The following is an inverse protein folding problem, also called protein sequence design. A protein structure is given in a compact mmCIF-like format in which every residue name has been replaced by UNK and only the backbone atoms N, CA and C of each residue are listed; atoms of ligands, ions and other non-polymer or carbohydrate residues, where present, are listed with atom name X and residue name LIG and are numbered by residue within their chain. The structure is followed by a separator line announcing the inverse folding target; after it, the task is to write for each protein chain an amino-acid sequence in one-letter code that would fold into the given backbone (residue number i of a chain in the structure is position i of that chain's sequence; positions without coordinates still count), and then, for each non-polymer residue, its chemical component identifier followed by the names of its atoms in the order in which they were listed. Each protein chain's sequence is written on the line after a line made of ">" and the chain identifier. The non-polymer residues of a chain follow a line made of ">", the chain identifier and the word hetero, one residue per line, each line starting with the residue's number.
data_IF_849386065531
#
_entry.id   IF_849386065531
#
_cell.length_a   1.000
_cell.length_b   1.000
_cell.length_c   1.000
_cell.angle_alpha   90.00
_cell.angle_beta   90.00
_cell.angle_gamma   90.00
#
_symmetry.space_group_name_H-M   'P 1'
#
loop_
_entity.id
_entity.type
_entity.pdbx_description
1 polymer ?
#
# COMPACT_ATOMS: atom_id res chain seq x y z
N UNK A 1 9.21 10.49 17.80
CA UNK A 1 9.45 11.49 15.86
C UNK A 1 9.81 9.66 15.49
N UNK A 2 8.99 9.29 14.24
CA UNK A 2 9.29 8.63 13.63
C UNK A 2 10.72 8.38 13.19
N UNK A 3 11.58 7.32 13.30
CA UNK A 3 12.87 6.55 12.85
C UNK A 3 13.96 7.32 14.54
N UNK A 4 13.38 7.78 15.18
CA UNK A 4 14.76 8.08 16.33
C UNK A 4 14.42 6.79 17.84
N UNK A 5 15.73 6.44 18.30
CA UNK A 5 14.77 5.28 19.18
C UNK A 5 16.44 6.03 20.17
N UNK A 6 15.65 5.79 21.33
CA UNK A 6 16.56 6.17 22.70
C UNK A 6 17.99 5.80 22.86
N UNK A 7 17.80 4.08 22.59
CA UNK A 7 19.23 3.42 22.75
C UNK A 7 20.21 2.89 21.81
N UNK A 8 19.80 3.81 20.15
CA UNK A 8 20.77 4.32 19.16
C UNK A 8 21.21 5.73 19.20
N UNK A 9 22.23 5.93 19.01
CA UNK A 9 23.10 7.04 19.04
C UNK A 9 22.26 7.95 17.62
N UNK A 10 22.24 9.02 17.53
CA UNK A 10 21.74 9.78 15.94
C UNK A 10 23.28 9.92 15.47
N UNK A 11 23.03 9.81 14.45
CA UNK A 11 23.84 9.75 13.62
C UNK A 11 23.84 11.45 12.83
N UNK A 12 24.94 11.85 12.67
CA UNK A 12 25.02 13.75 12.22
C UNK A 12 24.40 13.36 10.12
N UNK A 13 24.94 12.21 9.89
CA UNK A 13 24.64 12.17 8.51
C UNK A 13 23.30 12.07 7.64
N UNK A 14 22.33 11.47 9.51
CA UNK A 14 20.83 11.22 9.14
C UNK A 14 20.23 12.65 9.74
N UNK A 15 20.94 13.98 9.36
CA UNK A 15 19.88 14.76 9.91
C UNK A 15 19.56 14.91 11.08
N UNK A 16 19.95 14.36 12.27
CA UNK A 16 18.94 13.77 13.58
C UNK A 16 17.94 12.93 13.64
N UNK A 17 18.09 12.32 12.75
CA UNK A 17 17.47 10.50 12.76
C UNK A 17 18.20 9.35 13.02
N UNK A 18 17.78 8.27 13.39
CA UNK A 18 18.87 6.83 13.32
C UNK A 18 17.86 6.28 12.80
N UNK A 19 17.47 5.95 11.98
CA UNK A 19 16.59 4.37 10.94
C UNK A 19 17.42 3.43 11.37
N UNK A 20 16.62 2.48 11.80
CA UNK A 20 17.43 1.00 12.17
C UNK A 20 16.14 -0.46 11.74
N UNK A 21 16.38 -1.74 11.81
CA UNK A 21 15.66 -2.40 11.85
C UNK A 21 15.44 -2.52 13.13
N UNK A 22 13.92 -3.34 13.05
CA UNK A 22 13.58 -3.83 13.96
C UNK A 22 12.56 -4.68 13.79
N UNK A 23 12.28 -6.13 14.41
CA UNK A 23 11.87 -6.75 14.39
C UNK A 23 10.56 -7.07 15.48
N UNK A 24 9.88 -7.76 15.31
CA UNK A 24 8.55 -8.64 16.16
C UNK A 24 7.76 -10.16 15.59
N UNK A 25 8.23 -10.86 16.48
CA UNK A 25 7.56 -12.20 16.29
C UNK A 25 6.14 -12.66 16.66
N UNK A 26 5.63 -13.29 15.92
CA UNK A 26 3.81 -14.00 15.78
C UNK A 26 4.21 -15.40 15.57
N UNK A 27 3.39 -16.07 15.98
CA UNK A 27 2.43 -17.20 16.05
C UNK A 27 1.21 -17.27 15.12
N UNK A 28 0.09 -16.25 15.33
CA UNK A 28 -0.96 -16.32 14.90
C UNK A 28 -1.28 -14.81 14.16
N UNK A 29 -0.60 -13.87 14.08
CA UNK A 29 -0.58 -12.23 13.51
C UNK A 29 -1.74 -11.66 14.60
N UNK A 30 -1.99 -12.49 15.72
CA UNK A 30 -2.71 -11.49 16.65
C UNK A 30 -2.65 -11.01 18.03
N UNK A 31 -0.91 -12.01 18.34
CA UNK A 31 0.28 -11.79 19.32
C UNK A 31 1.50 -11.47 18.89
N UNK A 32 1.70 -10.58 19.78
CA UNK A 32 3.42 -9.92 18.91
C UNK A 32 4.70 -10.05 20.12
N UNK A 33 5.53 -10.65 20.01
CA UNK A 33 6.84 -10.13 21.11
C UNK A 33 7.10 -8.82 21.57
N UNK A 34 8.15 -8.55 22.11
CA UNK A 34 7.98 -7.20 22.40
C UNK A 34 9.26 -7.18 20.77
N UNK A 35 8.92 -5.38 20.67
CA UNK A 35 9.93 -5.32 19.49
C UNK A 35 11.39 -5.06 20.02
N UNK A 36 11.91 -5.90 19.17
CA UNK A 36 13.79 -5.70 19.13
C UNK A 36 15.00 -5.24 18.21
N UNK A 37 15.95 -4.80 18.38
CA UNK A 37 16.62 -3.94 17.41
C UNK A 37 17.19 -5.65 16.60
N UNK A 38 17.20 -5.37 15.14
CA UNK A 38 17.43 -6.58 14.19
C UNK A 38 18.75 -6.06 13.90
N UNK A 39 19.07 -4.53 12.99
CA UNK A 39 20.13 -4.29 12.49
C UNK A 39 20.27 -3.10 12.80
N UNK A 40 21.86 -2.67 13.01
CA UNK A 40 21.96 -1.25 13.72
C UNK A 40 23.56 -1.21 12.92
N UNK A 41 23.68 -1.20 11.74
CA UNK A 41 24.88 -0.74 10.68
C UNK A 41 25.12 0.98 11.20
N UNK A 42 26.77 1.43 10.74
CA UNK A 42 26.92 2.36 10.90
C UNK A 42 26.42 4.06 9.86
N UNK A 43 24.85 3.45 9.90
CA UNK A 43 24.61 4.48 8.70
C UNK A 43 22.93 4.45 9.32
N UNK A 44 22.24 5.04 8.58
CA UNK A 44 20.77 5.49 8.59
C UNK A 44 20.06 4.24 7.61
N UNK A 45 19.45 3.71 7.92
CA UNK A 45 19.07 2.09 7.33
C UNK A 45 17.24 2.34 7.57
N UNK A 46 16.77 2.08 5.88
CA UNK A 46 15.84 1.22 5.49
C UNK A 46 15.30 0.52 4.90
N UNK A 47 14.41 0.27 4.26
CA UNK A 47 13.65 -1.12 3.40
C UNK A 47 14.31 -2.04 3.23
N UNK A 48 14.60 -2.94 4.32
CA UNK A 48 15.19 -4.08 4.19
C UNK A 48 14.15 -4.98 3.52
N UNK A 49 14.63 -6.27 2.93
CA UNK A 49 14.26 -7.30 2.61
C UNK A 49 15.55 -8.26 2.32
N UNK A 50 14.65 -9.61 2.40
CA UNK A 50 15.81 -10.56 2.82
C UNK A 50 15.12 -11.72 1.78
N UNK A 51 16.10 -12.60 0.90
CA UNK A 51 15.87 -13.46 0.16
C UNK A 51 16.85 -14.71 0.43
N UNK A 52 16.27 -15.56 0.24
CA UNK A 52 17.39 -17.15 0.73
C UNK A 52 18.09 -17.53 -1.03
N UNK A 53 19.67 -17.77 -0.83
CA UNK A 53 19.86 -17.98 -1.92
C UNK A 53 19.64 -19.56 -2.23
N UNK A 54 19.57 -19.84 -3.64
CA UNK A 54 18.92 -21.22 -3.56
C UNK A 54 20.47 -22.30 -3.42
N UNK A 55 21.12 -21.01 -3.98
CA UNK A 55 22.58 -22.59 -4.23
C UNK A 55 23.45 -22.38 -3.06
N UNK A 56 23.43 -21.19 -2.30
CA UNK A 56 24.44 -20.64 -0.99
C UNK A 56 23.85 -21.57 -0.09
N UNK A 57 21.99 -21.15 0.10
CA UNK A 57 21.45 -21.56 1.05
C UNK A 57 21.68 -20.61 2.25
N UNK A 58 22.51 -19.89 2.27
CA UNK A 58 22.44 -18.22 3.31
C UNK A 58 21.71 -17.38 2.89
N UNK A 59 21.34 -16.54 3.84
CA UNK A 59 20.10 -15.38 3.73
C UNK A 59 21.09 -14.46 3.19
N UNK A 60 20.59 -13.61 2.10
CA UNK A 60 20.70 -12.23 1.46
C UNK A 60 19.57 -11.04 2.03
N UNK A 61 20.39 -10.35 3.07
CA UNK A 61 19.09 -8.86 3.34
C UNK A 61 19.34 -7.73 2.40
N UNK A 62 18.81 -7.01 1.73
CA UNK A 62 19.08 -6.02 0.80
C UNK A 62 18.37 -4.80 1.84
N UNK A 63 19.35 -3.90 2.00
CA UNK A 63 18.85 -2.53 2.64
C UNK A 63 19.06 -1.30 2.04
N UNK A 64 18.49 -0.31 2.11
CA UNK A 64 19.13 0.97 1.79
C UNK A 64 19.67 2.07 2.72
N UNK A 65 20.24 2.42 2.27
CA UNK A 65 21.34 3.19 3.23
C UNK A 65 21.05 4.93 2.87
N UNK A 66 20.27 5.19 3.64
CA UNK A 66 19.31 6.70 3.87
C UNK A 66 20.52 8.04 4.64
N UNK A 67 21.71 7.56 4.17
CA UNK A 67 22.39 8.96 4.60
C UNK A 67 22.07 10.24 4.23
N UNK A 68 22.21 11.13 4.33
CA UNK A 68 21.67 12.87 4.09
C UNK A 68 23.06 13.17 3.97
N UNK A 69 24.29 12.86 4.71
CA UNK A 69 25.35 14.14 4.34
C UNK A 69 26.20 12.95 4.97
N UNK A 70 27.37 12.98 3.74
CA UNK A 70 27.19 12.82 2.16
C UNK A 70 25.79 11.92 2.59
N UNK A 71 25.03 12.11 0.99
CA UNK A 71 23.57 12.09 0.60
C UNK A 71 24.04 10.60 -0.37
N UNK A 72 23.68 9.21 0.44
CA UNK A 72 24.05 7.72 -0.68
C UNK A 72 23.05 7.44 -1.32
N UNK A 73 21.99 7.48 -0.54
CA UNK A 73 20.37 7.13 -0.93
C UNK A 73 20.86 5.63 -1.80
N UNK A 74 21.43 4.76 -1.89
CA UNK A 74 22.06 3.40 -2.28
C UNK A 74 21.34 2.12 -2.05
N UNK A 75 21.45 1.19 -2.86
CA UNK A 75 21.20 -0.26 -1.80
C UNK A 75 22.32 -0.70 -1.75
N UNK A 76 22.92 -1.43 -0.27
CA UNK A 76 23.64 -2.36 0.04
C UNK A 76 23.44 -4.02 0.00
N UNK A 77 23.58 -4.71 0.42
CA UNK A 77 23.47 -6.45 0.89
C UNK A 77 24.61 -6.67 2.10
N UNK A 78 23.98 -7.39 2.97
CA UNK A 78 24.79 -8.46 4.67
C UNK A 78 24.14 -9.68 4.16
N UNK A 79 25.18 -10.98 4.35
CA UNK A 79 24.56 -12.21 4.46
C UNK A 79 24.62 -12.74 5.90
N UNK A 80 24.12 -13.83 6.52
CA UNK A 80 23.86 -14.57 7.33
C UNK A 80 23.49 -16.41 6.82
N UNK A 81 23.47 -17.04 7.44
CA UNK A 81 23.38 -18.60 7.32
C UNK A 81 22.16 -18.35 7.76
N UNK A 82 21.79 -17.85 9.13
CA UNK A 82 20.23 -17.97 9.95
C UNK A 82 20.35 -17.02 10.49
N UNK A 83 18.89 -16.99 9.97
CA UNK A 83 18.49 -15.56 10.89
C UNK A 83 18.17 -15.14 12.29
N UNK A 84 18.15 -16.06 13.04
CA UNK A 84 18.51 -16.05 14.78
C UNK A 84 19.78 -15.22 14.90
N UNK A 85 20.89 -15.48 13.64
CA UNK A 85 21.79 -15.12 14.35
C UNK A 85 22.17 -13.55 13.26
N UNK A 86 21.01 -13.33 13.61
CA UNK A 86 20.87 -11.89 12.89
C UNK A 86 22.21 -11.48 11.41
N UNK A 87 22.53 -10.24 11.26
CA UNK A 87 22.88 -10.11 9.88
C UNK A 87 23.81 -9.17 10.33
N UNK A 88 25.37 -9.71 10.25
CA UNK A 88 26.76 -8.62 10.31
C UNK A 88 26.39 -7.33 9.91
N UNK A 89 26.55 -6.14 10.75
CA UNK A 89 26.44 -4.84 9.95
C UNK A 89 27.33 -4.22 9.21
N UNK A 90 28.62 -4.73 9.21
CA UNK A 90 29.24 -4.52 7.81
C UNK A 90 28.72 -5.14 6.60
N UNK A 91 28.39 -4.15 5.07
CA UNK A 91 27.26 -4.67 4.15
C UNK A 91 28.58 -4.32 3.38
N UNK A 92 28.48 -4.52 1.88
CA UNK A 92 28.62 -4.27 0.97
C UNK A 92 29.13 -3.11 0.05
N UNK A 93 29.71 -2.35 -0.92
CA UNK A 93 29.48 -1.89 -1.39
C UNK A 93 28.23 -0.98 -1.92
N UNK A 94 27.61 -0.04 -2.67
CA UNK A 94 26.84 0.09 -2.97
C UNK A 94 26.75 -0.82 -4.44
N UNK A 95 25.05 -1.27 -4.38
CA UNK A 95 24.97 -2.61 -5.15
C UNK A 95 24.40 -1.23 -6.60
N UNK A 96 23.97 -0.46 -6.57
CA UNK A 96 23.28 0.24 -7.53
C UNK A 96 24.14 1.33 -8.02
N UNK A 97 24.10 2.34 -9.02
CA UNK A 97 24.56 3.32 -9.77
C UNK A 97 24.27 4.21 -9.06
N UNK A 98 25.04 5.58 -9.41
CA UNK A 98 24.84 6.98 -9.19
C UNK A 98 23.33 7.40 -9.29
N UNK A 99 22.51 7.13 -8.50
CA UNK A 99 21.26 7.07 -8.65
C UNK A 99 20.58 6.99 -7.62
N UNK A 100 19.40 8.15 -6.60
CA UNK A 100 19.15 7.75 -5.67
C UNK A 100 18.13 6.57 -5.35
N UNK A 101 18.18 5.45 -5.02
CA UNK A 101 16.73 4.40 -5.17
C UNK A 101 16.47 3.79 -3.78
N UNK A 102 15.50 3.25 -3.49
CA UNK A 102 14.90 2.87 -2.39
C UNK A 102 13.94 1.38 -2.66
N UNK A 103 13.00 0.76 -1.57
CA UNK A 103 12.24 -0.11 -1.77
C UNK A 103 12.75 -1.60 -2.73
N UNK A 104 13.93 -1.53 -2.06
CA UNK A 104 14.12 -3.34 -2.45
C UNK A 104 13.86 -4.86 -2.73
N UNK A 105 13.44 -5.02 -3.53
CA UNK A 105 12.49 -7.01 -4.06
C UNK A 105 13.25 -7.19 -4.85
N UNK A 106 14.17 -8.12 -3.58
CA UNK A 106 14.89 -9.18 -4.31
C UNK A 106 14.36 -10.48 -4.92
N UNK A 107 14.70 -10.88 -5.83
CA UNK A 107 14.22 -12.18 -6.04
C UNK A 107 15.06 -12.89 -7.09
N UNK A 108 15.58 -14.55 -6.73
CA UNK A 108 16.49 -15.32 -7.86
C UNK A 108 15.02 -15.94 -8.98
N UNK A 109 16.00 -15.51 -10.34
CA UNK A 109 14.99 -16.00 -11.35
C UNK A 109 16.30 -16.93 -11.78
N UNK A 110 16.23 -18.34 -12.39
CA UNK A 110 17.64 -19.50 -11.77
C UNK A 110 18.44 -19.35 -10.84
N UNK A 111 19.58 -19.12 -11.15
CA UNK A 111 20.56 -18.88 -10.66
C UNK A 111 20.99 -17.55 -10.35
N UNK A 112 20.56 -16.32 -10.83
CA UNK A 112 20.87 -15.13 -11.04
C UNK A 112 19.64 -14.54 -9.79
N UNK A 113 20.26 -13.24 -9.44
CA UNK A 113 19.69 -12.31 -8.05
C UNK A 113 19.52 -11.19 -9.11
N UNK A 114 18.29 -10.69 -8.75
CA UNK A 114 17.67 -9.72 -9.75
C UNK A 114 16.99 -8.89 -8.37
N UNK A 115 17.34 -7.78 -7.81
CA UNK A 115 16.92 -6.61 -7.18
C UNK A 115 16.07 -5.59 -7.83
N UNK A 116 14.95 -5.32 -7.84
CA UNK A 116 14.05 -4.45 -8.32
C UNK A 116 13.85 -3.58 -7.13
N UNK A 117 14.02 -2.22 -7.43
CA UNK A 117 13.63 -0.83 -6.65
C UNK A 117 13.34 0.75 -7.26
N UNK A 118 12.86 1.36 -6.70
CA UNK A 118 12.65 2.74 -7.12
C UNK A 118 13.53 3.88 -7.46
N UNK A 119 13.54 4.06 -8.39
CA UNK A 119 14.06 5.38 -8.75
C UNK A 119 13.61 6.36 -8.44
N UNK A 120 13.29 6.66 -7.31
CA UNK A 120 12.20 7.71 -7.23
C UNK A 120 12.46 9.49 -7.60
N UNK A 121 13.59 9.89 -7.82
CA UNK A 121 13.87 10.96 -8.10
C UNK A 121 13.94 11.11 -9.36
N UNK A 122 13.73 9.79 -10.14
CA UNK A 122 13.92 9.59 -11.75
C UNK A 122 12.73 9.28 -12.33
N UNK A 123 11.41 8.79 -11.54
CA UNK A 123 9.90 8.25 -11.78
C UNK A 123 9.99 7.37 -12.77
N UNK A 124 11.32 6.41 -11.99
CA UNK A 124 11.24 5.02 -12.62
C UNK A 124 11.39 3.90 -11.72
N UNK A 125 11.07 2.96 -12.30
CA UNK A 125 11.26 1.66 -11.54
C UNK A 125 12.27 1.37 -12.23
N UNK A 126 13.83 0.43 -11.24
CA UNK A 126 14.47 -0.08 -12.03
C UNK A 126 14.97 -1.64 -11.64
N UNK A 127 16.57 -2.38 -12.23
CA UNK A 127 16.63 -3.51 -11.68
C UNK A 127 18.49 -3.44 -11.75
N UNK A 128 18.64 -4.41 -10.63
CA UNK A 128 20.22 -4.64 -10.67
C UNK A 128 20.24 -6.58 -10.34
N UNK A 129 21.34 -6.63 -11.32
CA UNK A 129 21.42 -8.31 -11.30
C UNK A 129 23.04 -8.75 -10.73
N UNK A 130 22.79 -9.94 -10.37
CA UNK A 130 23.96 -10.72 -9.95
C UNK A 130 23.84 -12.00 -10.30
N UNK A 131 24.88 -12.36 -11.25
CA UNK A 131 25.12 -13.70 -11.32
C UNK A 131 26.25 -14.33 -11.01
N UNK A 132 26.35 -14.18 -9.47
CA UNK A 132 27.46 -14.49 -9.06
C UNK A 132 27.31 -14.65 -7.10
N UNK A 133 25.91 -14.89 -7.24
CA UNK A 133 25.56 -14.82 -5.64
C UNK A 133 26.14 -13.40 -5.24
N UNK A 134 26.20 -12.10 -5.59
CA UNK A 134 25.87 -10.90 -5.07
C UNK A 134 27.27 -10.67 -4.95
N UNK A 135 28.47 -10.92 -5.91
CA UNK A 135 29.24 -10.77 -5.86
C UNK A 135 29.79 -9.21 -6.74
N UNK A 136 29.18 -9.63 -7.45
CA UNK A 136 29.35 -8.21 -8.77
C UNK A 136 27.57 -8.07 -8.97
N UNK A 137 27.48 -6.95 -9.36
CA UNK A 137 26.35 -6.47 -10.00
C UNK A 137 26.18 -5.85 -11.48
N UNK A 138 25.42 -6.25 -12.03
CA UNK A 138 25.01 -4.86 -13.21
C UNK A 138 23.92 -4.07 -13.38
N UNK A 139 23.74 -2.84 -13.71
CA UNK A 139 22.58 -2.67 -13.82
C UNK A 139 22.07 -3.03 -15.24
N UNK A 140 20.37 -3.67 -14.74
CA UNK A 140 19.25 -4.07 -15.87
C UNK A 140 17.92 -3.47 -16.43
N UNK A 141 18.23 -2.24 -15.56
CA UNK A 141 17.01 -1.73 -15.72
C UNK A 141 16.74 -1.26 -17.14
N UNK A 142 17.53 -1.13 -17.98
CA UNK A 142 16.83 -1.07 -19.68
C UNK A 142 16.39 -2.26 -19.88
N UNK A 143 16.62 -3.81 -19.34
CA UNK A 143 16.05 -5.06 -19.99
C UNK A 143 14.96 -5.15 -19.08
N UNK A 144 14.27 -4.23 -18.41
CA UNK A 144 13.22 -4.62 -17.49
C UNK A 144 11.92 -3.20 -18.18
N UNK A 145 10.61 -3.68 -17.88
CA UNK A 145 9.51 -3.26 -17.98
C UNK A 145 8.63 -3.29 -16.67
N UNK A 146 7.95 -1.92 -16.56
CA UNK A 146 6.92 -2.12 -15.83
C UNK A 146 5.52 -0.95 -15.89
N UNK A 147 4.57 -1.23 -15.60
CA UNK A 147 3.61 -0.19 -15.81
C UNK A 147 4.29 1.69 -15.30
N UNK A 148 3.86 2.45 -15.91
CA UNK A 148 4.11 3.54 -15.73
C UNK A 148 3.50 3.80 -14.14
N UNK A 149 4.13 4.76 -13.10
CA UNK A 149 3.56 5.21 -11.73
C UNK A 149 4.36 3.98 -10.71
N UNK A 150 4.68 3.01 -11.17
CA UNK A 150 5.22 1.62 -10.58
C UNK A 150 5.75 2.23 -9.09
N UNK A 151 5.89 2.10 -8.11
CA UNK A 151 6.64 2.10 -7.19
C UNK A 151 6.33 0.87 -6.09
N UNK A 152 7.71 0.81 -5.50
CA UNK A 152 7.50 0.21 -3.91
C UNK A 152 6.98 -1.41 -4.23
N UNK A 153 7.31 -2.23 -5.44
CA UNK A 153 6.77 -4.01 -5.80
C UNK A 153 7.85 -4.84 -4.97
N UNK A 154 6.46 -5.35 -4.79
CA UNK A 154 7.52 -6.93 -4.24
C UNK A 154 7.13 -8.16 -5.62
N UNK A 155 8.50 -8.36 -6.10
CA UNK A 155 8.23 -9.76 -6.77
C UNK A 155 8.56 -11.13 -5.80
N UNK A 156 7.64 -11.72 -6.48
CA UNK A 156 7.91 -13.08 -5.97
C UNK A 156 7.73 -13.88 -7.17
N UNK A 157 7.77 -15.39 -7.38
CA UNK A 157 7.45 -16.63 -8.44
C UNK A 157 6.24 -17.27 -7.46
N UNK A 158 5.76 -17.28 -8.97
CA UNK A 158 4.29 -18.07 -8.69
C UNK A 158 3.78 -19.62 -9.57
N UNK A 159 3.26 -20.26 -9.23
CA UNK A 159 3.17 -21.31 -10.47
C UNK A 159 2.48 -20.72 -11.72
N UNK A 160 2.35 -21.52 -12.70
CA UNK A 160 2.63 -20.94 -14.50
C UNK A 160 0.45 -21.07 -14.29
N UNK A 161 -0.04 -21.98 -13.68
CA UNK A 161 -1.48 -22.05 -13.60
C UNK A 161 -1.96 -21.27 -12.92
N UNK A 162 -1.24 -20.26 -11.29
CA UNK A 162 -1.74 -18.83 -11.11
C UNK A 162 -1.54 -18.09 -11.67
N UNK A 163 -0.79 -17.77 -12.47
CA UNK A 163 -0.56 -16.40 -13.47
C UNK A 163 -1.22 -16.49 -14.22
N UNK A 164 -1.33 -17.90 -15.05
CA UNK A 164 -2.39 -17.89 -16.29
C UNK A 164 -3.83 -17.58 -16.12
N UNK A 165 -4.42 -17.62 -14.81
CA UNK A 165 -5.35 -17.60 -14.01
C UNK A 165 -5.41 -15.86 -14.06
N UNK A 166 -4.67 -15.10 -13.39
CA UNK A 166 -4.85 -13.98 -13.11
C UNK A 166 -4.67 -13.12 -14.60
N UNK A 167 -3.82 -13.81 -15.54
CA UNK A 167 -3.90 -12.94 -16.59
C UNK A 167 -5.49 -13.37 -17.59
N UNK A 168 -6.03 -14.30 -17.16
CA UNK A 168 -7.14 -14.62 -18.06
C UNK A 168 -8.23 -13.83 -17.19
N UNK A 169 -8.33 -13.62 -16.29
CA UNK A 169 -8.75 -12.30 -15.22
C UNK A 169 -8.75 -10.97 -16.04
N UNK A 170 -9.68 -10.70 -17.06
CA UNK A 170 -9.41 -9.19 -17.40
C UNK A 170 -9.89 -8.07 -16.50
N UNK A 171 -8.99 -8.11 -15.46
CA UNK A 171 -9.29 -6.47 -14.72
C UNK A 171 -8.65 -5.37 -15.35
N UNK A 172 -9.74 -4.35 -15.91
CA UNK A 172 -9.31 -3.03 -16.06
C UNK A 172 -9.04 -2.44 -15.13
N UNK A 173 -7.74 -1.84 -15.35
CA UNK A 173 -7.43 -0.37 -14.33
C UNK A 173 -8.11 0.80 -14.82
N UNK A 174 -8.88 1.50 -14.38
CA UNK A 174 -9.57 1.08 -12.95
C UNK A 174 -10.70 0.42 -13.56
N UNK A 175 -10.91 -0.55 -12.23
CA UNK A 175 -11.28 -1.55 -12.06
C UNK A 175 -13.82 -0.82 -12.89
N UNK A 176 -13.36 0.01 -11.91
CA UNK A 176 -14.49 1.26 -12.49
C UNK A 176 -14.44 2.38 -13.03
N UNK A 177 -14.53 2.89 -14.18
CA UNK A 177 -14.39 3.72 -15.11
C UNK A 177 -14.98 5.54 -14.53
N UNK A 178 -14.91 5.57 -12.65
CA UNK A 178 -15.83 6.61 -12.30
C UNK A 178 -15.31 6.95 -11.10
N UNK A 179 -15.76 8.38 -10.96
CA UNK A 179 -14.83 9.13 -9.58
C UNK A 179 -15.02 8.29 -8.43
N UNK A 180 -14.70 7.21 -7.88
CA UNK A 180 -15.00 6.64 -6.26
C UNK A 180 -14.15 6.82 -5.72
N UNK A 181 -14.25 7.60 -4.45
CA UNK A 181 -13.19 7.17 -3.62
C UNK A 181 -13.57 6.59 -2.39
N UNK A 182 -13.05 5.79 -1.33
CA UNK A 182 -13.10 5.60 -0.11
C UNK A 182 -13.68 4.04 -0.84
N UNK A 183 -13.03 3.26 -1.64
CA UNK A 183 -14.19 1.90 -1.94
C UNK A 183 -14.08 0.83 -0.55
N UNK A 184 -15.28 0.31 -0.63
CA UNK A 184 -15.70 -0.94 0.26
C UNK A 184 -15.82 -1.94 -0.64
N UNK A 185 -15.40 -3.04 0.03
CA UNK A 185 -16.11 -4.50 -1.01
C UNK A 185 -16.30 -5.36 -0.15
N UNK A 186 -17.58 -5.96 -0.29
CA UNK A 186 -18.12 -6.59 0.58
C UNK A 186 -18.85 -8.00 -0.47
N UNK A 187 -18.71 -9.13 -0.27
CA UNK A 187 -18.95 -10.47 -1.10
C UNK A 187 -20.63 -10.92 -0.45
N UNK A 188 -21.37 -11.11 -0.89
CA UNK A 188 -22.77 -12.58 -0.06
C UNK A 188 -22.88 -13.34 -1.65
N UNK A 189 -23.06 -14.60 -1.24
CA UNK A 189 -23.41 -15.46 -1.97
C UNK A 189 -22.61 -15.91 -3.11
N UNK A 190 -22.56 -15.21 -4.45
CA UNK A 190 -22.15 -15.28 -5.55
C UNK A 190 -21.41 -14.01 -5.78
N UNK A 191 -22.28 -13.06 -5.95
CA UNK A 191 -21.99 -11.20 -5.62
C UNK A 191 -21.19 -10.90 -5.15
N UNK A 192 -20.17 -9.87 -5.21
CA UNK A 192 -19.62 -9.02 -5.30
C UNK A 192 -20.18 -7.55 -4.91
N UNK A 193 -20.22 -6.44 -4.18
CA UNK A 193 -20.78 -5.24 -4.16
C UNK A 193 -19.68 -4.18 -3.63
N UNK A 194 -19.39 -3.41 -4.67
CA UNK A 194 -18.50 -2.48 -4.20
C UNK A 194 -19.57 -1.11 -4.20
N UNK A 195 -18.66 -0.40 -2.70
CA UNK A 195 -19.42 0.66 -2.29
C UNK A 195 -18.12 1.89 -2.45
N UNK A 196 -18.71 3.17 -2.59
CA UNK A 196 -17.35 4.18 -2.27
C UNK A 196 -18.39 5.42 -2.36
N UNK A 197 -17.78 6.46 -1.92
CA UNK A 197 -17.93 7.80 -2.15
C UNK A 197 -17.77 8.18 -3.40
N UNK A 198 -19.05 8.71 -3.65
CA UNK A 198 -19.04 9.54 -5.29
C UNK A 198 -18.16 10.83 -5.26
N UNK A 199 -17.29 10.88 -5.93
CA UNK A 199 -16.85 12.64 -5.92
C UNK A 199 -17.54 13.07 -7.70
N UNK A 200 -18.45 13.59 -7.45
CA UNK A 200 -18.88 14.66 -8.48
C UNK A 200 -17.96 15.99 -8.89
N UNK A 201 -17.86 16.12 -9.91
CA UNK A 201 -17.27 17.31 -10.70
C UNK A 201 -16.84 18.51 -10.21
N UNK A 202 -17.40 19.09 -9.01
CA UNK A 202 -17.08 20.36 -8.54
C UNK A 202 -16.58 20.38 -7.17
N UNK A 203 -15.61 19.07 -6.63
CA UNK A 203 -15.38 19.16 -5.54
C UNK A 203 -16.44 18.73 -4.05
N UNK A 204 -15.69 19.33 -2.81
CA UNK A 204 -16.66 18.42 -0.98
C UNK A 204 -18.12 18.96 -1.30
N UNK A 205 -18.17 20.43 -2.11
CA UNK A 205 -19.61 21.04 -1.63
C UNK A 205 -20.90 20.31 -2.84
N UNK A 206 -20.08 19.33 -3.23
CA UNK A 206 -21.61 18.14 -4.72
C UNK A 206 -21.03 16.75 -4.49
N UNK A 207 -20.52 15.92 -3.07
CA UNK A 207 -20.55 14.75 -2.64
C UNK A 207 -22.31 14.18 -3.89
N UNK A 208 -21.90 12.95 -4.53
CA UNK A 208 -23.10 12.51 -4.74
C UNK A 208 -23.43 11.42 -3.60
N UNK A 209 -24.56 11.11 -4.81
CA UNK A 209 -25.89 10.04 -3.76
C UNK A 209 -24.54 8.62 -3.45
N UNK A 210 -25.03 7.85 -2.31
CA UNK A 210 -23.95 6.49 -2.61
C UNK A 210 -24.51 5.64 -3.82
N UNK A 211 -23.63 4.75 -3.81
CA UNK A 211 -23.85 4.12 -5.36
C UNK A 211 -23.13 2.72 -4.84
N UNK A 212 -23.70 1.84 -5.39
CA UNK A 212 -23.78 0.50 -5.38
C UNK A 212 -23.43 -0.36 -6.60
N UNK A 213 -22.10 -0.93 -6.95
CA UNK A 213 -21.67 -1.37 -8.44
C UNK A 213 -21.87 -3.04 -7.96
N UNK A 214 -22.40 -4.07 -8.87
CA UNK A 214 -22.33 -5.63 -8.34
C UNK A 214 -21.71 -5.80 -9.87
N UNK A 215 -21.18 -7.29 -8.98
CA UNK A 215 -20.34 -8.20 -10.03
C UNK A 215 -20.19 -9.28 -9.53
N UNK A 216 -20.48 -10.66 -10.37
CA UNK A 216 -20.48 -11.75 -10.23
C UNK A 216 -18.81 -12.63 -10.38
N UNK A 217 -18.36 -11.98 -11.19
CA UNK A 217 -17.27 -12.90 -11.56
C UNK A 217 -15.56 -11.40 -11.67
N UNK A 218 -15.96 -10.28 -11.01
CA UNK A 218 -14.90 -9.24 -10.10
C UNK A 218 -14.17 -8.58 -11.65
N UNK A 219 -14.94 -9.07 -12.88
CA UNK A 219 -14.88 -8.53 -14.00
C UNK A 219 -15.00 -7.70 -15.14
N UNK A 220 -16.74 -8.04 -14.89
CA UNK A 220 -17.75 -7.53 -15.47
C UNK A 220 -18.73 -6.54 -14.31
N UNK A 221 -19.23 -5.40 -13.74
CA UNK A 221 -19.42 -4.40 -13.39
C UNK A 221 -20.89 -3.63 -13.85
N UNK A 222 -21.91 -3.99 -13.14
CA UNK A 222 -23.33 -3.14 -13.21
C UNK A 222 -23.32 -2.38 -12.31
N UNK A 223 -23.75 -1.47 -12.88
CA UNK A 223 -24.06 0.14 -11.38
C UNK A 223 -25.34 -0.24 -11.19
N UNK A 224 -25.70 0.00 -10.17
CA UNK A 224 -26.92 -0.62 -9.47
C UNK A 224 -27.74 0.43 -8.74
N UNK A 225 -27.12 1.66 -9.19
CA UNK A 225 -27.72 3.16 -8.15
C UNK A 225 -27.25 3.76 -6.69
N UNK A 226 -28.46 4.02 -6.21
CA UNK A 226 -28.63 4.51 -5.12
C UNK A 226 -29.71 3.70 -4.39
N UNK A 227 -29.84 3.03 -3.25
CA UNK A 227 -30.82 2.28 -3.04
C UNK A 227 -31.14 2.88 -1.37
N UNK A 228 -30.09 4.30 -1.02
CA UNK A 228 -30.25 4.61 0.58
C UNK A 228 -31.60 5.57 0.14
N UNK A 229 -32.28 6.01 0.66
CA UNK A 229 -33.86 6.64 0.80
C UNK A 229 -33.98 7.37 1.65
N UNK A 230 -34.69 8.48 1.62
CA UNK A 230 -35.05 9.34 2.86
C UNK A 230 -34.09 10.88 3.14
N UNK A 231 -33.00 10.97 2.01
CA UNK A 231 -32.27 12.12 1.76
C UNK A 231 -32.23 12.55 0.14
N UNK A 232 -32.62 13.80 0.76
CA UNK A 232 -32.95 14.49 -1.52
C UNK A 232 -31.51 15.12 -1.04
N UNK A 233 -30.74 13.74 -2.09
CA UNK A 233 -28.98 14.45 -2.09
C UNK A 233 -28.47 15.71 -2.99
N UNK A 234 -29.70 16.57 -3.51
CA UNK A 234 -29.16 17.38 -4.59
C UNK A 234 -30.45 18.77 -4.28
N UNK A 235 -31.05 18.73 -3.03
CA UNK A 235 -31.75 19.75 -2.60
C UNK A 235 -30.34 20.88 -1.65
N UNK A 236 -30.37 21.89 -1.80
CA UNK A 236 -29.49 22.94 -1.51
C UNK A 236 -30.74 23.49 0.21
N UNK A 237 -30.08 23.18 1.41
CA UNK A 237 -30.69 23.96 2.38
C UNK A 237 -30.09 24.96 2.98
N UNK A 238 -30.71 26.09 3.29
CA UNK A 238 -29.61 26.68 4.30
C UNK A 238 -29.52 26.62 5.48
N UNK A 239 -28.51 27.26 5.92
CA UNK A 239 -27.73 27.02 7.35
C UNK A 239 -27.08 28.47 7.91
N UNK A 240 -26.91 28.94 9.02
CA UNK A 240 -25.98 29.75 9.33
C UNK A 240 -24.65 29.39 10.01
N UNK A 241 -23.77 29.80 9.39
CA UNK A 241 -22.50 29.11 9.63
C UNK A 241 -22.08 29.81 11.14
N UNK A 242 -20.67 29.71 11.94
CA UNK A 242 -20.32 29.86 13.15
C UNK A 242 -19.97 31.23 13.02
N UNK A 243 -19.77 31.81 11.37
CA UNK A 243 -19.41 33.58 11.60
C UNK A 243 -21.28 34.08 11.83
N UNK A 244 -21.96 33.59 11.82
CA UNK A 244 -23.45 34.22 11.55
C UNK A 244 -23.94 34.61 10.03
N UNK A 245 -22.88 34.13 9.03
CA UNK A 245 -23.15 33.81 7.46
C UNK A 245 -24.36 32.48 7.10
N UNK A 246 -25.71 33.55 6.70
CA UNK A 246 -26.31 32.60 5.42
C UNK A 246 -25.15 31.66 4.15
N UNK A 247 -25.38 30.36 4.39
CA UNK A 247 -24.93 29.00 3.46
C UNK A 247 -25.87 28.31 2.95
N UNK A 248 -25.68 27.90 1.96
CA UNK A 248 -26.63 26.53 1.49
C UNK A 248 -25.16 25.34 1.29
N UNK A 249 -25.75 24.47 1.76
CA UNK A 249 -25.33 23.28 1.92
C UNK A 249 -25.99 21.86 1.35
N UNK A 250 -25.77 20.79 1.60
CA UNK A 250 -26.10 19.75 0.79
C UNK A 250 -26.20 18.66 1.98
N UNK A 251 -26.98 17.18 1.43
CA UNK A 251 -26.14 16.49 2.31
C UNK A 251 -24.93 15.76 1.16
N UNK A 252 -24.45 15.17 2.03
CA UNK A 252 -23.12 14.22 1.53
C UNK A 252 -22.86 12.76 2.16
N UNK A 253 -22.59 11.83 0.98
CA UNK A 253 -22.53 10.42 1.54
C UNK A 253 -20.81 9.91 1.49
N UNK A 254 -20.22 9.44 2.62
CA UNK A 254 -18.72 9.62 2.67
C UNK A 254 -18.48 8.20 3.14
N UNK A 255 -16.94 7.75 2.74
CA UNK A 255 -16.48 6.38 3.19
C UNK A 255 -17.09 5.09 3.87
N UNK A 256 -17.94 4.57 3.04
CA UNK A 256 -18.71 3.40 3.38
C UNK A 256 -17.79 2.54 4.03
N UNK A 257 -18.37 1.92 5.54
CA UNK A 257 -17.76 0.73 5.38
C UNK A 257 -17.88 -0.29 4.87
N UNK A 258 -17.41 -1.76 5.49
CA UNK A 258 -17.75 -3.26 4.80
C UNK A 258 -19.02 -3.47 5.50
N UNK A 259 -20.00 -3.86 4.54
CA UNK A 259 -21.14 -4.07 4.60
C UNK A 259 -20.83 -5.73 5.45
N UNK A 260 -21.80 -5.77 6.66
CA UNK A 260 -21.55 -6.96 7.01
C UNK A 260 -23.51 -7.55 7.31
N UNK A 261 -23.69 -8.79 6.96
CA UNK A 261 -24.27 -9.43 7.26
C UNK A 261 -24.56 -9.56 8.97
N UNK A 262 -26.29 -9.78 9.51
CA UNK A 262 -26.33 -10.48 10.91
C UNK A 262 -28.00 -10.77 10.55
N UNK A 263 -28.16 -12.32 10.86
CA UNK A 263 -29.68 -12.58 10.96
C UNK A 263 -30.25 -11.89 9.59
N UNK A 264 -30.01 -12.75 8.33
CA UNK A 264 -30.23 -11.72 7.12
C UNK A 264 -30.76 -10.44 7.13
N UNK A 265 -30.33 -9.50 7.87
CA UNK A 265 -30.11 -8.58 7.13
C UNK A 265 -28.52 -7.97 7.12
N UNK A 266 -28.69 -6.49 6.34
CA UNK A 266 -27.23 -5.86 6.37
C UNK A 266 -26.84 -4.53 6.44
N UNK A 267 -25.82 -4.60 7.79
CA UNK A 267 -25.70 -3.16 8.09
C UNK A 267 -24.00 -2.38 7.83
N UNK A 268 -24.88 -1.16 7.41
CA UNK A 268 -23.72 -0.39 6.57
C UNK A 268 -23.37 0.50 7.57
N UNK A 269 -22.03 1.06 7.88
CA UNK A 269 -21.28 1.92 8.57
C UNK A 269 -20.61 2.94 7.70
N UNK A 270 -21.09 3.87 7.67
CA UNK A 270 -20.82 5.51 6.60
C UNK A 270 -20.68 6.34 7.23
N UNK A 271 -20.09 7.80 6.59
CA UNK A 271 -20.52 8.94 7.21
C UNK A 271 -21.46 10.04 6.44
N UNK A 272 -22.35 10.59 6.60
CA UNK A 272 -22.92 10.91 6.58
C UNK A 272 -22.46 12.69 6.75
N UNK A 273 -22.31 13.75 6.05
CA UNK A 273 -22.22 15.24 5.90
C UNK A 273 -23.63 15.88 5.82
N UNK A 274 -24.02 16.23 6.96
CA UNK A 274 -25.16 17.45 7.15
C UNK A 274 -25.34 18.67 6.29
N UNK A 275 -25.78 19.25 6.01
CA UNK A 275 -26.19 20.91 4.98
C UNK A 275 -24.78 21.48 5.74
N UNK A 276 -25.44 21.67 7.41
CA UNK A 276 -24.29 22.37 7.72
C UNK A 276 -22.82 22.11 8.42
N UNK A 277 -22.50 21.20 7.72
CA UNK A 277 -21.52 20.26 7.69
C UNK A 277 -20.81 19.80 8.41
N UNK A 278 -21.95 19.62 9.89
CA UNK A 278 -21.65 18.33 10.22
C UNK A 278 -21.60 16.92 9.77
N UNK A 279 -20.28 16.55 10.20
CA UNK A 279 -20.35 15.13 10.06
C UNK A 279 -20.58 13.77 11.07
N UNK A 280 -20.69 13.21 10.82
CA UNK A 280 -21.37 11.71 11.82
C UNK A 280 -21.53 10.45 10.85
N UNK A 281 -21.03 9.86 11.78
CA UNK A 281 -21.36 8.29 11.62
C UNK A 281 -22.62 7.62 12.13
N UNK A 282 -22.77 6.75 10.94
CA UNK A 282 -24.76 6.85 10.67
C UNK A 282 -24.31 4.72 10.69
N UNK A 283 -25.41 4.40 11.04
CA UNK A 283 -25.55 2.74 11.08
C UNK A 283 -26.79 2.78 9.53
N UNK A 284 -26.39 2.05 8.82
CA UNK A 284 -27.82 1.87 7.86
C UNK A 284 -27.79 0.15 7.83
N UNK A 285 -29.21 -0.02 7.59
CA UNK A 285 -29.48 -1.14 8.05
C UNK A 285 -30.97 -1.45 6.88
N UNK A 286 -30.58 -2.49 6.25
CA UNK A 286 -31.09 -3.45 5.00
C UNK A 286 -31.63 -4.62 5.21
N UNK A 287 -32.85 -4.76 3.91
CA UNK A 287 -32.85 -6.26 4.16
C UNK A 287 -32.07 -7.35 3.04
N UNK A 288 -31.33 -6.03 1.74
CA UNK A 288 -30.65 -6.31 0.71
C UNK A 288 -29.58 -5.49 1.19
N UNK A 289 -28.46 -6.31 0.58
CA UNK A 289 -27.02 -6.32 0.48
C UNK A 289 -27.12 -4.14 -0.20
N UNK A 290 -27.63 -4.02 -1.16
CA UNK A 290 -27.34 -2.63 -2.13
C UNK A 290 -28.34 -2.01 -0.98
N UNK A 291 -29.16 -2.23 0.43
CA UNK A 291 -30.29 -1.37 0.40
C UNK A 291 -31.42 -1.12 0.17
#
# INVERSE_FOLDING_TARGET
>A
IPGRHKEVPVIESEKGLNHRIYYVTTKDFNTFSETKLFFNPDFSVIDAAIVRDPVMKDLIMVVKNENSLPAEKNLRITRTTRIEDGFPTTVSPSITGNYWCEGPAPLFVDDALYVYFDKYRNHQYGAVCSRDHGKTWEDVSDRVSFPKGTRHGTAFTVEKAVLDKLLRIHHFNPLIPDNIADPSLSKFGDTYYLYGTTDIDKGLSQAGTPVVWKSKDFVNWSFDGSHIVGFDWHKGHEYVNAKGEKKTGYFRYWAPGRVVEKNGEYYLYTTFVKPDENARTYVLKSDRPEG
#
